data_IF_892765048431
#
_entry.id   IF_892765048431
#
_cell.length_a   1.000
_cell.length_b   1.000
_cell.length_c   1.000
_cell.angle_alpha   90.00
_cell.angle_beta   90.00
_cell.angle_gamma   90.00
#
_symmetry.space_group_name_H-M   'P 1'
#
loop_
_entity.id
_entity.type
_entity.pdbx_description
1 polymer ?
#
# COMPACT_ATOMS: atom_id res chain seq x y z
N UNK A 1 31.22 32.03 8.28
CA UNK A 1 30.17 32.49 7.05
C UNK A 1 29.71 31.19 6.32
N UNK A 2 28.85 30.90 6.63
CA UNK A 2 27.87 29.92 5.87
C UNK A 2 26.98 30.40 5.17
N UNK A 3 27.55 30.11 3.98
CA UNK A 3 26.93 31.34 2.08
C UNK A 3 25.33 30.84 2.23
N UNK A 4 24.84 31.89 1.63
CA UNK A 4 23.43 31.55 1.43
C UNK A 4 22.60 31.03 0.53
N UNK A 5 23.49 30.11 0.10
CA UNK A 5 23.15 28.60 -0.80
C UNK A 5 23.04 27.63 0.08
N UNK A 6 23.95 27.30 1.12
CA UNK A 6 23.49 26.31 2.27
C UNK A 6 22.04 26.62 3.18
N UNK A 7 21.80 27.90 3.17
CA UNK A 7 20.82 28.63 3.81
C UNK A 7 19.42 28.14 2.97
N UNK A 8 19.34 28.71 1.92
CA UNK A 8 18.38 28.00 0.96
C UNK A 8 18.32 26.87 0.42
N UNK A 9 18.92 25.61 0.72
CA UNK A 9 18.81 24.24 0.93
C UNK A 9 18.25 23.48 1.64
N UNK A 10 18.98 24.49 2.68
CA UNK A 10 18.08 23.77 4.06
C UNK A 10 16.51 23.66 4.34
N UNK A 11 15.77 25.63 3.81
CA UNK A 11 14.66 25.48 3.87
C UNK A 11 13.94 24.83 3.12
N UNK A 12 14.64 24.51 2.18
CA UNK A 12 13.48 23.51 0.93
C UNK A 12 13.81 22.21 1.63
N UNK A 13 14.38 21.59 2.28
CA UNK A 13 14.08 19.97 2.91
C UNK A 13 13.27 20.27 3.84
N UNK A 14 13.74 21.46 4.91
CA UNK A 14 12.33 21.47 6.06
C UNK A 14 11.37 21.47 5.51
N UNK A 15 10.82 22.32 4.46
CA UNK A 15 9.90 22.37 3.43
C UNK A 15 8.81 20.90 3.25
N UNK A 16 9.71 20.21 2.55
CA UNK A 16 9.80 18.65 1.48
C UNK A 16 9.15 18.14 2.97
N UNK A 17 10.42 17.73 3.90
CA UNK A 17 9.85 17.31 4.56
C UNK A 17 8.66 17.20 5.93
N UNK A 18 8.35 18.53 6.20
CA UNK A 18 7.05 19.33 6.98
C UNK A 18 6.17 18.74 5.78
N UNK A 19 6.11 18.81 4.59
CA UNK A 19 5.14 17.90 3.57
C UNK A 19 4.36 17.44 3.77
N UNK A 20 5.71 15.84 3.40
CA UNK A 20 5.56 14.69 3.78
C UNK A 20 5.19 14.37 5.15
N UNK A 21 5.34 14.66 6.21
CA UNK A 21 4.83 14.41 7.32
C UNK A 21 3.90 14.74 7.80
N UNK A 22 3.33 15.71 7.27
CA UNK A 22 1.77 16.40 7.25
C UNK A 22 1.04 15.43 6.93
N UNK A 23 1.69 14.97 5.37
CA UNK A 23 0.53 14.32 4.56
C UNK A 23 0.20 12.61 5.00
N UNK A 24 0.92 12.25 5.57
CA UNK A 24 1.37 10.79 6.56
C UNK A 24 0.38 11.06 7.66
N UNK A 25 0.49 11.93 8.71
CA UNK A 25 -0.28 12.22 9.67
C UNK A 25 -1.91 11.95 9.19
N UNK A 26 -1.84 13.42 8.09
CA UNK A 26 -3.18 13.79 7.66
C UNK A 26 -3.69 12.01 7.31
N UNK A 27 -2.93 11.76 6.46
CA UNK A 27 -3.28 10.25 6.30
C UNK A 27 -3.70 8.98 7.41
N UNK A 28 -3.29 9.15 8.06
CA UNK A 28 -3.19 8.01 9.50
C UNK A 28 -4.72 8.72 10.44
N UNK A 29 -5.10 9.92 10.66
CA UNK A 29 -6.03 10.80 10.49
C UNK A 29 -7.27 9.93 10.18
N UNK A 30 -7.05 10.32 8.61
CA UNK A 30 -8.47 10.32 7.34
C UNK A 30 -8.49 8.52 7.98
N UNK A 31 -7.95 7.58 7.58
CA UNK A 31 -7.95 5.75 7.73
C UNK A 31 -8.59 5.68 9.48
N UNK A 32 -8.06 6.38 10.19
CA UNK A 32 -8.57 5.96 11.34
C UNK A 32 -10.02 6.52 11.80
N UNK A 33 -10.26 7.44 11.15
CA UNK A 33 -11.34 8.04 10.99
C UNK A 33 -12.63 7.38 10.24
N UNK A 34 -12.05 6.72 9.34
CA UNK A 34 -12.66 5.48 8.10
C UNK A 34 -12.82 4.02 8.73
N UNK A 35 -11.61 3.53 9.81
CA UNK A 35 -11.88 2.65 10.31
C UNK A 35 -12.78 2.50 11.66
N UNK A 36 -12.48 3.58 12.46
CA UNK A 36 -13.39 3.59 13.38
C UNK A 36 -15.00 3.14 13.37
N UNK A 37 -15.30 3.85 12.90
CA UNK A 37 -17.34 3.75 12.24
C UNK A 37 -17.46 2.80 12.04
N UNK A 38 -16.42 1.60 11.03
CA UNK A 38 -16.67 0.44 10.79
C UNK A 38 -16.28 -0.80 11.83
N UNK A 39 -15.49 -0.44 12.68
CA UNK A 39 -15.63 -1.84 14.10
C UNK A 39 -16.90 -1.29 15.32
N UNK A 40 -16.83 0.18 14.87
CA UNK A 40 -18.14 0.34 16.48
C UNK A 40 -19.43 -0.05 15.46
N UNK A 41 -20.05 0.34 14.95
CA UNK A 41 -20.81 0.40 13.90
C UNK A 41 -21.52 -1.00 13.71
N UNK A 42 -22.49 -1.91 14.28
CA UNK A 42 -23.55 -2.94 14.27
C UNK A 42 -24.14 -3.09 12.74
N UNK A 43 -24.32 -1.72 12.21
CA UNK A 43 -24.75 -1.65 10.82
C UNK A 43 -23.98 -1.21 9.67
N UNK A 44 -22.58 -1.59 9.92
CA UNK A 44 -21.53 -0.90 8.56
C UNK A 44 -21.07 -2.59 8.52
N UNK A 45 -21.45 -3.19 7.61
CA UNK A 45 -20.53 -4.29 7.43
C UNK A 45 -19.62 -4.49 6.33
N UNK A 46 -18.51 -4.73 6.37
CA UNK A 46 -17.38 -4.69 5.92
C UNK A 46 -16.55 -5.78 5.76
N UNK A 47 -16.46 -6.60 4.40
CA UNK A 47 -15.42 -7.90 3.96
C UNK A 47 -13.73 -7.74 4.72
N UNK A 48 -13.43 -8.75 5.85
CA UNK A 48 -12.40 -8.87 6.66
C UNK A 48 -11.18 -8.07 6.14
N UNK A 49 -10.81 -8.73 4.48
CA UNK A 49 -9.58 -8.34 3.74
C UNK A 49 -9.74 -6.62 4.09
N UNK A 50 -10.74 -5.43 4.04
CA UNK A 50 -10.82 -4.29 3.95
C UNK A 50 -10.36 -3.58 4.93
N UNK A 51 -10.30 -4.56 6.24
CA UNK A 51 -9.91 -4.27 7.88
C UNK A 51 -8.74 -4.19 7.18
N UNK A 52 -8.03 -5.50 6.80
CA UNK A 52 -6.65 -5.98 6.71
C UNK A 52 -5.76 -4.37 5.87
N UNK A 53 -6.50 -4.15 5.02
CA UNK A 53 -6.02 -2.95 4.01
C UNK A 53 -5.85 -1.80 4.34
N UNK A 54 -6.88 -1.39 5.77
CA UNK A 54 -7.16 -0.13 6.33
C UNK A 54 -5.51 -0.38 6.92
N UNK A 55 -5.60 -1.20 7.79
CA UNK A 55 -4.06 -1.52 8.89
C UNK A 55 -3.07 -1.72 8.04
N UNK A 56 -3.25 -2.03 7.04
CA UNK A 56 -1.49 -2.09 6.12
C UNK A 56 -1.17 -1.03 6.03
N UNK A 57 -2.12 -0.17 5.57
CA UNK A 57 -1.84 1.63 4.83
C UNK A 57 -2.00 2.68 6.54
N UNK A 58 -2.00 1.82 7.89
CA UNK A 58 -1.62 2.72 8.59
C UNK A 58 -0.31 2.68 8.92
N UNK A 59 0.04 0.81 8.59
CA UNK A 59 1.52 0.56 9.06
C UNK A 59 2.71 1.23 8.27
N UNK A 60 1.97 1.10 6.96
CA UNK A 60 3.08 2.10 5.85
C UNK A 60 3.41 3.29 6.80
N UNK A 61 2.57 4.48 6.87
CA UNK A 61 2.39 5.58 7.26
C UNK A 61 3.17 6.05 8.76
N UNK A 62 3.19 4.58 9.76
CA UNK A 62 3.53 4.39 10.68
C UNK A 62 5.15 4.73 10.49
N UNK A 63 5.57 3.78 9.57
CA UNK A 63 6.89 3.20 9.18
C UNK A 63 7.95 4.26 8.78
N UNK A 64 7.35 5.57 8.23
CA UNK A 64 7.67 6.28 8.09
C UNK A 64 7.41 7.47 8.75
N UNK A 65 6.61 7.89 9.75
CA UNK A 65 6.60 8.68 10.74
C UNK A 65 7.69 8.28 11.99
N UNK A 66 8.35 7.06 12.14
CA UNK A 66 9.13 6.82 13.22
C UNK A 66 10.18 7.60 13.30
N UNK A 67 11.12 7.90 12.25
CA UNK A 67 11.70 9.25 12.16
C UNK A 67 11.53 10.48 12.72
N UNK A 68 10.45 11.16 13.29
CA UNK A 68 10.11 12.21 13.44
C UNK A 68 10.80 12.73 14.88
N UNK A 69 11.20 13.96 14.80
CA UNK A 69 12.03 14.11 15.41
C UNK A 69 13.50 14.22 15.04
N UNK A 70 13.89 13.18 14.52
CA UNK A 70 15.39 12.42 13.90
C UNK A 70 15.79 13.17 12.96
N UNK A 71 14.61 13.60 11.70
CA UNK A 71 14.63 13.93 10.38
C UNK A 71 15.41 15.10 10.31
N UNK A 72 15.24 15.98 10.25
CA UNK A 72 16.33 17.33 10.74
C UNK A 72 17.39 17.04 11.53
N UNK A 73 18.22 18.40 11.22
CA UNK A 73 19.37 18.54 12.33
C UNK A 73 20.66 17.77 11.76
N UNK A 74 22.38 18.20 12.93
CA UNK A 74 23.07 17.30 12.73
C UNK A 74 23.19 15.91 13.43
N UNK A 75 22.20 15.59 13.69
CA UNK A 75 21.91 14.98 14.82
C UNK A 75 21.80 13.30 14.01
N UNK A 76 22.37 12.70 13.77
CA UNK A 76 21.93 11.09 13.30
C UNK A 76 21.42 10.84 14.13
N UNK A 77 20.14 9.64 13.38
CA UNK A 77 19.56 8.41 14.15
C UNK A 77 19.95 7.66 15.28
N UNK A 78 19.25 7.45 16.16
CA UNK A 78 20.09 6.01 16.83
C UNK A 78 20.31 4.91 16.00
N UNK A 79 21.22 4.04 15.69
CA UNK A 79 21.08 3.00 14.45
C UNK A 79 19.85 2.27 14.71
N UNK A 80 19.91 1.60 15.86
CA UNK A 80 18.42 0.74 16.23
C UNK A 80 17.21 1.33 15.20
N UNK A 81 17.15 2.41 15.51
CA UNK A 81 16.06 3.04 14.83
C UNK A 81 15.85 3.69 13.30
N UNK A 82 16.64 3.66 12.75
CA UNK A 82 17.17 3.48 11.80
C UNK A 82 17.50 2.62 10.54
N UNK A 83 17.91 1.48 11.22
CA UNK A 83 17.36 -0.11 10.84
C UNK A 83 16.52 -0.62 10.59
N UNK A 84 15.91 -0.49 11.92
CA UNK A 84 14.02 -0.51 12.35
C UNK A 84 13.28 -0.39 10.90
N UNK A 85 13.55 1.22 10.49
CA UNK A 85 13.02 1.97 9.91
C UNK A 85 13.16 1.23 8.69
N UNK A 86 14.01 1.20 8.30
CA UNK A 86 14.74 1.01 7.23
C UNK A 86 14.03 -0.62 6.29
N UNK A 87 14.59 -1.50 7.50
CA UNK A 87 13.60 -2.44 7.05
C UNK A 87 11.51 -2.51 7.03
N UNK A 88 11.06 -1.49 7.59
CA UNK A 88 9.33 -1.32 7.61
C UNK A 88 9.62 -0.67 6.57
N UNK A 89 10.15 0.28 6.24
CA UNK A 89 9.62 1.60 4.68
C UNK A 89 9.63 0.33 3.53
N UNK A 90 11.07 -0.27 3.31
CA UNK A 90 10.87 -1.19 2.23
C UNK A 90 9.50 -2.62 1.98
N UNK A 91 9.17 -2.60 3.14
CA UNK A 91 8.24 -3.64 3.56
C UNK A 91 6.76 -3.24 3.40
N UNK A 92 6.78 -2.65 4.00
CA UNK A 92 5.19 -1.28 4.05
C UNK A 92 4.35 -1.33 2.81
N UNK A 93 5.29 -0.90 2.02
CA UNK A 93 4.21 -0.80 0.82
C UNK A 93 3.96 -2.16 0.02
N UNK A 94 4.79 -3.75 0.35
CA UNK A 94 4.40 -4.99 -0.09
C UNK A 94 3.49 -5.11 0.43
N UNK A 95 3.24 -4.95 1.97
CA UNK A 95 1.95 -5.29 2.63
C UNK A 95 0.48 -4.69 1.99
N UNK A 96 1.04 -3.36 1.72
CA UNK A 96 -0.32 -2.74 1.20
C UNK A 96 -0.68 -3.18 -0.16
N UNK A 97 -0.22 -3.10 -0.76
CA UNK A 97 -0.37 -3.86 -1.98
C UNK A 97 -0.49 -5.66 -2.36
N UNK A 98 -0.13 -6.52 -1.44
CA UNK A 98 -0.14 -7.80 -0.99
C UNK A 98 -1.66 -7.56 -0.73
N UNK A 99 -2.43 -7.37 0.12
CA UNK A 99 -3.64 -6.99 0.87
C UNK A 99 -4.72 -6.34 -0.13
N UNK A 100 -4.25 -5.13 -1.03
CA UNK A 100 -4.73 -4.99 -2.42
C UNK A 100 -5.25 -5.75 -3.35
N UNK A 101 -4.14 -7.00 -3.71
CA UNK A 101 -4.32 -7.49 -4.21
C UNK A 101 -5.53 -8.89 -4.01
N UNK A 102 -5.25 -9.06 -2.62
CA UNK A 102 -6.15 -10.13 -1.52
C UNK A 102 -7.58 -9.57 -1.85
N UNK A 103 -7.45 -8.20 -1.46
CA UNK A 103 -8.89 -7.28 -1.71
C UNK A 103 -9.54 -7.80 -3.17
N UNK A 104 -8.80 -8.15 -4.31
CA UNK A 104 -9.26 -7.85 -5.43
C UNK A 104 -9.75 -8.91 -5.53
N UNK A 105 -8.65 -10.07 -5.11
CA UNK A 105 -9.29 -11.54 -5.27
C UNK A 105 -10.17 -11.92 -4.51
N UNK A 106 -10.85 -11.60 -3.21
CA UNK A 106 -12.32 -11.42 -2.69
C UNK A 106 -13.47 -11.11 -3.54
N UNK A 107 -13.02 -9.75 -3.76
CA UNK A 107 -14.14 -9.11 -4.35
C UNK A 107 -14.30 -10.10 -5.83
N UNK A 108 -14.00 -10.90 -6.80
CA UNK A 108 -14.04 -11.62 -7.91
C UNK A 108 -14.40 -12.65 -7.17
N UNK A 109 -14.22 -13.32 -6.10
CA UNK A 109 -14.70 -14.80 -5.70
C UNK A 109 -16.28 -14.35 -5.29
N UNK A 110 -16.08 -12.90 -4.32
CA UNK A 110 -17.95 -13.07 -4.16
C UNK A 110 -18.58 -12.54 -4.94
N UNK A 111 -18.45 -11.76 -6.07
CA UNK A 111 -18.96 -11.68 -7.81
C UNK A 111 -19.33 -12.88 -8.19
N UNK A 112 -18.30 -13.87 -8.27
CA UNK A 112 -18.01 -15.33 -8.71
C UNK A 112 -19.39 -16.27 -7.99
N UNK A 113 -19.43 -16.17 -6.60
CA UNK A 113 -20.29 -17.09 -6.12
C UNK A 113 -21.44 -16.69 -5.68
N UNK A 114 -21.88 -15.45 -5.27
CA UNK A 114 -22.86 -14.87 -5.97
C UNK A 114 -23.61 -15.06 -7.25
N UNK A 115 -23.11 -15.01 -8.47
CA UNK A 115 -23.78 -15.27 -10.09
C UNK A 115 -23.80 -16.69 -10.16
N UNK A 116 -22.91 -17.53 -9.03
CA UNK A 116 -23.79 -18.81 -8.78
C UNK A 116 -24.85 -19.62 -7.49
N UNK A 117 -25.08 -18.48 -7.07
CA UNK A 117 -26.59 -18.55 -6.07
C UNK A 117 -25.93 -19.14 -4.46
N UNK A 118 -24.39 -19.05 -4.55
CA UNK A 118 -23.25 -19.90 -4.05
C UNK A 118 -23.06 -18.53 -2.75
N UNK A 119 -22.61 -18.37 -1.44
CA UNK A 119 -21.55 -17.93 -0.62
C UNK A 119 -20.20 -18.30 -0.64
N UNK A 120 -19.80 -17.36 -0.66
CA UNK A 120 -18.50 -17.62 -0.76
C UNK A 120 -17.62 -18.73 0.95
N UNK A 121 -16.58 -19.76 0.57
CA UNK A 121 -16.56 -21.03 1.34
C UNK A 121 -15.42 -19.98 2.32
N UNK A 122 -16.11 -20.17 3.67
CA UNK A 122 -15.21 -19.48 4.58
C UNK A 122 -13.88 -19.93 4.38
N UNK A 123 -13.29 -21.40 4.46
CA UNK A 123 -11.71 -21.44 4.12
C UNK A 123 -10.82 -21.05 2.87
N UNK A 124 -11.87 -19.65 2.45
CA UNK A 124 -11.41 -19.13 1.18
C UNK A 124 -10.45 -17.69 1.60
N UNK A 125 -11.38 -17.07 3.05
CA UNK A 125 -10.60 -16.06 3.71
C UNK A 125 -9.21 -16.13 4.19
N UNK A 126 -9.41 -17.33 4.87
CA UNK A 126 -7.93 -17.17 5.94
C UNK A 126 -6.91 -17.38 5.06
N UNK A 127 -6.31 -17.70 3.72
CA UNK A 127 -5.27 -17.81 3.20
C UNK A 127 -4.87 -16.60 2.12
N UNK A 128 -5.93 -15.55 2.11
CA UNK A 128 -6.41 -14.06 1.79
C UNK A 128 -5.56 -13.56 3.02
N UNK A 129 -5.59 -13.93 3.92
CA UNK A 129 -5.12 -12.90 5.33
C UNK A 129 -3.60 -13.10 5.36
N UNK A 130 -3.54 -14.52 5.57
CA UNK A 130 -2.29 -14.73 5.88
C UNK A 130 -1.26 -14.71 4.66
N UNK A 131 -1.22 -14.77 3.03
CA UNK A 131 -0.41 -14.61 2.36
C UNK A 131 0.18 -13.03 2.41
N UNK A 132 -0.36 -11.67 2.38
CA UNK A 132 -0.27 -10.48 2.86
C UNK A 132 0.87 -10.80 4.14
N UNK A 133 0.54 -11.64 5.53
CA UNK A 133 1.26 -11.13 6.27
C UNK A 133 3.16 -11.89 5.80
N UNK A 134 2.51 -13.19 5.43
CA UNK A 134 3.70 -13.44 5.03
C UNK A 134 4.63 -13.12 3.73
N UNK A 135 4.02 -12.86 3.11
CA UNK A 135 5.21 -11.94 2.20
C UNK A 135 5.66 -10.42 2.62
N UNK A 136 5.05 -10.16 3.28
CA UNK A 136 5.94 -8.56 4.72
C UNK A 136 6.48 -9.31 5.67
N UNK A 137 6.80 -10.19 6.30
CA UNK A 137 7.52 -10.94 7.31
C UNK A 137 8.80 -11.33 6.29
N UNK A 138 8.64 -11.87 5.09
CA UNK A 138 9.49 -12.43 4.50
C UNK A 138 10.69 -11.22 4.17
N UNK A 139 10.02 -10.17 3.44
CA UNK A 139 10.69 -8.74 2.86
C UNK A 139 11.15 -7.51 4.27
N UNK A 140 10.90 -8.02 5.37
CA UNK A 140 10.82 -7.53 6.63
C UNK A 140 12.38 -8.48 7.17
N UNK A 141 11.75 -9.54 7.56
CA UNK A 141 13.22 -10.47 7.93
C UNK A 141 14.84 -10.05 6.72
N UNK A 142 14.44 -10.04 5.17
CA UNK A 142 15.19 -9.94 4.41
C UNK A 142 16.20 -8.55 4.60
N UNK A 143 15.07 -7.14 4.24
CA UNK A 143 15.49 -6.06 4.42
C UNK A 143 16.66 -5.88 6.36
N UNK A 144 16.33 -6.41 7.22
CA UNK A 144 16.45 -6.69 8.50
C UNK A 144 17.91 -6.91 8.54
N UNK A 145 18.28 -8.17 7.85
CA UNK A 145 19.28 -8.97 7.76
C UNK A 145 20.44 -8.35 7.08
N UNK A 146 19.82 -7.72 5.81
CA UNK A 146 20.73 -6.80 5.16
C UNK A 146 21.34 -5.48 5.92
N UNK A 147 20.28 -4.85 6.46
CA UNK A 147 20.56 -3.89 7.32
C UNK A 147 21.77 -3.87 8.59
N UNK A 148 21.22 -5.23 9.40
CA UNK A 148 21.97 -5.37 10.56
C UNK A 148 23.45 -6.30 9.92
N UNK A 149 23.72 -6.43 8.90
CA UNK A 149 25.11 -6.95 8.21
C UNK A 149 25.91 -5.97 7.72
N UNK A 150 25.23 -5.22 7.56
CA UNK A 150 26.28 -3.73 6.62
C UNK A 150 25.60 -2.39 7.73
N UNK A 151 25.52 -2.26 8.87
CA UNK A 151 24.93 -1.57 9.78
C UNK A 151 26.05 0.16 9.31
N UNK A 152 27.14 0.19 8.70
CA UNK A 152 28.00 1.21 8.53
C UNK A 152 27.26 1.98 7.27
N UNK A 153 26.26 1.01 6.18
CA UNK A 153 25.96 1.76 5.21
C UNK A 153 24.24 1.60 5.40
N UNK A 154 23.69 1.82 6.60
CA UNK A 154 22.76 2.20 6.96
C UNK A 154 22.51 4.08 6.87
N UNK A 155 22.56 5.01 5.97
CA UNK A 155 22.10 6.22 6.80
C UNK A 155 20.43 6.65 6.33
N UNK A 156 20.74 8.66 6.67
CA UNK A 156 19.87 8.83 6.33
C UNK A 156 19.68 9.14 5.13
N UNK A 157 18.46 8.98 4.18
CA UNK A 157 18.61 9.06 2.51
C UNK A 157 18.46 10.93 2.59
N UNK A 158 19.63 11.33 1.36
CA UNK A 158 19.35 12.98 1.11
C UNK A 158 18.26 14.02 1.34
N UNK A 159 17.10 13.37 1.26
CA UNK A 159 15.89 14.15 1.33
C UNK A 159 14.72 14.13 2.54
N UNK A 160 15.87 13.23 3.32
CA UNK A 160 15.94 13.35 4.90
C UNK A 160 14.26 12.63 5.49
N UNK A 161 13.61 11.93 4.34
CA UNK A 161 12.57 11.45 5.12
C UNK A 161 12.29 10.27 5.42
N UNK A 162 12.95 9.12 4.99
CA UNK A 162 13.69 7.69 6.09
C UNK A 162 15.02 7.05 6.00
N UNK A 163 15.32 6.63 6.47
CA UNK A 163 16.59 5.77 6.54
C UNK A 163 16.83 4.76 5.18
N UNK A 164 17.58 4.64 4.73
CA UNK A 164 18.17 3.91 3.60
C UNK A 164 19.21 3.02 3.85
N UNK A 165 19.36 1.56 3.09
CA UNK A 165 20.45 1.02 2.80
C UNK A 165 21.05 1.69 1.51
N UNK A 166 22.67 1.92 1.82
CA UNK A 166 23.14 2.08 0.35
C UNK A 166 22.93 0.91 -0.61
N UNK A 167 22.96 -0.22 -0.23
CA UNK A 167 22.75 -1.61 -1.29
C UNK A 167 21.10 -0.92 -1.68
N UNK A 168 21.11 -1.10 -3.02
CA UNK A 168 19.56 -1.06 -3.86
C UNK A 168 18.71 -2.68 -3.80
N UNK A 169 19.73 -3.48 -3.15
CA UNK A 169 18.84 -5.22 -3.30
C UNK A 169 17.69 -4.88 -2.05
N UNK A 170 17.21 -4.08 -1.12
CA UNK A 170 15.79 -4.20 -0.12
C UNK A 170 15.20 -3.48 -1.48
N UNK A 171 15.46 -2.40 -1.43
CA UNK A 171 14.43 -1.82 -2.36
C UNK A 171 14.34 -2.27 -3.91
N UNK A 172 14.44 -2.56 -4.32
CA UNK A 172 14.68 -3.90 -5.75
C UNK A 172 13.91 -4.92 -6.11
N UNK A 173 13.99 -5.93 -4.59
CA UNK A 173 13.10 -6.61 -4.05
C UNK A 173 11.68 -6.30 -4.02
N UNK A 174 11.61 -5.38 -3.01
CA UNK A 174 10.43 -4.90 -2.55
C UNK A 174 9.28 -4.30 -4.05
N UNK A 175 10.51 -3.67 -4.92
CA UNK A 175 9.67 -3.21 -6.14
C UNK A 175 9.69 -4.11 -7.58
N UNK A 176 10.24 -5.34 -7.25
CA UNK A 176 10.10 -6.49 -8.05
C UNK A 176 8.38 -7.57 -7.56
N UNK A 177 8.35 -7.21 -6.00
CA UNK A 177 7.08 -7.99 -5.91
C UNK A 177 5.79 -6.76 -5.64
N UNK A 178 6.12 -5.86 -5.41
CA UNK A 178 4.99 -4.92 -5.51
C UNK A 178 4.73 -4.53 -7.52
N UNK A 179 5.50 -4.77 -8.47
CA UNK A 179 5.49 -5.12 -9.58
C UNK A 179 4.63 -6.18 -10.14
N UNK A 180 5.00 -7.35 -9.79
CA UNK A 180 4.06 -8.45 -10.26
C UNK A 180 2.66 -8.49 -9.41
N UNK A 181 2.71 -8.09 -8.35
CA UNK A 181 1.59 -7.68 -7.51
C UNK A 181 0.39 -6.91 -7.89
N UNK A 182 0.88 -5.77 -8.15
CA UNK A 182 0.31 -4.75 -9.01
C UNK A 182 -0.12 -5.28 -10.38
N UNK A 183 0.46 -6.08 -11.30
CA UNK A 183 0.59 -6.56 -12.20
C UNK A 183 -1.07 -8.01 -12.87
N UNK A 184 -0.95 -8.84 -11.90
CA UNK A 184 -2.25 -9.47 -11.24
C UNK A 184 -3.29 -8.85 -10.76
N UNK A 185 -3.28 -7.60 -9.83
CA UNK A 185 -4.57 -6.67 -9.90
C UNK A 185 -5.07 -6.15 -10.98
N UNK A 186 -4.17 -5.65 -12.00
CA UNK A 186 -4.91 -5.03 -13.33
C UNK A 186 -5.64 -6.44 -13.94
N UNK A 187 -4.85 -7.64 -14.51
CA UNK A 187 -5.54 -8.22 -14.58
C UNK A 187 -7.01 -8.93 -13.92
N UNK A 188 -7.25 -9.18 -12.52
CA UNK A 188 -8.11 -8.99 -11.96
C UNK A 188 -9.46 -8.33 -12.20
N UNK A 189 -8.95 -6.98 -12.07
CA UNK A 189 -9.81 -5.72 -12.57
C UNK A 189 -10.53 -6.08 -14.07
N UNK A 190 -9.70 -6.65 -14.79
CA UNK A 190 -10.51 -6.55 -15.92
C UNK A 190 -11.30 -7.84 -16.30
N UNK A 191 -10.75 -8.79 -15.55
CA UNK A 191 -11.95 -9.94 -15.07
C UNK A 191 -13.45 -9.49 -14.31
N UNK A 192 -12.97 -8.79 -13.60
CA UNK A 192 -14.31 -8.64 -12.52
C UNK A 192 -14.57 -7.48 -13.43
N UNK A 193 -13.86 -6.25 -14.09
CA UNK A 193 -14.99 -5.69 -14.87
C UNK A 193 -15.88 -6.13 -16.00
N UNK A 194 -14.94 -7.27 -16.91
CA UNK A 194 -16.32 -8.37 -17.96
C UNK A 194 -17.17 -9.02 -17.19
N UNK A 195 -16.94 -9.62 -16.09
CA UNK A 195 -18.06 -9.99 -15.36
C UNK A 195 -19.21 -9.26 -14.96
N UNK A 196 -18.76 -8.14 -14.60
CA UNK A 196 -19.81 -7.24 -14.16
C UNK A 196 -20.68 -6.28 -15.29
N UNK A 197 -19.82 -6.06 -16.42
CA UNK A 197 -20.13 -5.86 -17.61
C UNK A 197 -21.18 -6.67 -18.44
N UNK A 198 -21.15 -8.01 -18.43
CA UNK A 198 -21.59 -8.96 -18.59
C UNK A 198 -23.13 -9.29 -18.36
N UNK A 199 -23.03 -9.06 -16.59
CA UNK A 199 -23.93 -9.60 -16.30
C UNK A 199 -25.32 -8.09 -16.02
N UNK A 200 -24.96 -7.05 -15.99
CA UNK A 200 -25.32 -5.62 -16.25
C UNK A 200 -26.21 -5.87 -17.58
N UNK A 201 -25.57 -6.39 -18.83
CA UNK A 201 -26.26 -6.66 -19.94
C UNK A 201 -27.32 -7.84 -20.04
N UNK A 202 -26.95 -8.68 -19.24
CA UNK A 202 -27.90 -9.71 -19.03
C UNK A 202 -29.18 -9.55 -18.20
N UNK A 203 -28.95 -9.04 -16.90
CA UNK A 203 -30.07 -8.04 -16.35
C UNK A 203 -30.73 -7.15 -16.79
N UNK A 204 -30.10 -6.26 -18.00
CA UNK A 204 -31.03 -5.27 -18.69
C UNK A 204 -31.56 -5.81 -19.74
N UNK A 205 -31.58 -7.15 -19.97
CA UNK A 205 -32.68 -7.91 -20.76
C UNK A 205 -33.58 -8.93 -19.72
N UNK A 206 -33.46 -8.74 -18.34
CA UNK A 206 -34.17 -9.48 -17.60
C UNK A 206 -35.13 -8.36 -16.68
N UNK A 207 -35.56 -6.82 -16.70
CA UNK A 207 -35.91 -5.96 -16.05
C UNK A 207 -37.03 -5.81 -16.06
N UNK A 208 -37.83 -6.85 -16.52
CA UNK A 208 -39.35 -7.14 -16.96
C UNK A 208 -39.97 -8.61 -15.67
N UNK A 209 -39.27 -8.75 -14.68
CA UNK A 209 -40.07 -10.20 -14.18
C UNK A 209 -39.25 -10.16 -12.69
N UNK A 210 -38.50 -9.96 -12.23
CA UNK A 210 -37.96 -9.22 -10.41
C UNK A 210 -36.96 -8.87 -10.19
N UNK A 211 -36.98 -7.99 -10.08
CA UNK A 211 -35.17 -7.14 -9.11
C UNK A 211 -35.43 -7.74 -7.70
N UNK A 212 -34.12 -8.40 -7.73
CA UNK A 212 -33.63 -8.75 -6.50
C UNK A 212 -32.59 -7.59 -6.18
N UNK A 213 -33.39 -7.14 -5.14
CA UNK A 213 -32.50 -5.28 -4.95
C UNK A 213 -31.02 -5.70 -3.94
N UNK A 214 -30.40 -6.59 -4.57
CA UNK A 214 -29.11 -6.63 -4.02
C UNK A 214 -28.55 -5.49 -4.36
N UNK A 215 -27.97 -4.04 -4.33
CA UNK A 215 -27.23 -3.22 -5.19
C UNK A 215 -25.83 -3.50 -5.35
N UNK A 216 -25.31 -3.37 -6.65
CA UNK A 216 -24.62 -4.04 -7.33
C UNK A 216 -23.48 -2.92 -6.55
N UNK A 217 -22.00 -3.61 -6.58
CA UNK A 217 -21.05 -2.62 -5.71
C UNK A 217 -20.04 -1.78 -6.64
N UNK A 218 -20.73 -1.46 -7.52
CA UNK A 218 -20.29 -0.40 -8.79
C UNK A 218 -19.13 0.56 -8.12
N UNK A 219 -19.74 1.30 -6.97
CA UNK A 219 -18.45 2.25 -6.05
C UNK A 219 -17.37 1.55 -5.90
N UNK A 220 -17.53 0.36 -5.38
CA UNK A 220 -16.20 -0.29 -4.23
C UNK A 220 -15.70 -0.78 -5.91
N UNK A 221 -15.79 -1.28 -7.01
CA UNK A 221 -14.76 -0.85 -7.98
C UNK A 221 -14.31 0.00 -8.73
N UNK A 222 -15.03 1.17 -9.02
CA UNK A 222 -14.61 2.75 -9.37
C UNK A 222 -13.25 2.48 -8.33
N UNK A 223 -13.76 2.70 -7.10
CA UNK A 223 -12.32 2.90 -5.79
C UNK A 223 -11.41 2.43 -6.22
N UNK A 224 -11.90 0.81 -6.59
CA UNK A 224 -10.69 0.22 -6.71
C UNK A 224 -9.55 0.41 -7.92
N UNK A 225 -10.16 0.83 -8.71
CA UNK A 225 -9.74 1.23 -10.38
C UNK A 225 -8.77 2.16 -10.60
N UNK A 226 -9.06 3.77 -9.31
CA UNK A 226 -8.62 4.67 -9.06
C UNK A 226 -7.59 4.80 -8.51
N UNK A 227 -7.33 3.51 -7.28
CA UNK A 227 -6.19 2.98 -5.88
C UNK A 227 -5.18 1.89 -7.02
N UNK A 228 -5.40 1.23 -7.82
CA UNK A 228 -4.33 0.70 -8.68
C UNK A 228 -3.84 1.22 -9.73
N UNK A 229 -4.42 2.44 -10.39
CA UNK A 229 -3.86 3.15 -11.48
C UNK A 229 -3.17 4.31 -10.17
N UNK A 230 -3.24 4.83 -9.30
CA UNK A 230 -2.31 5.24 -8.62
C UNK A 230 -0.94 4.54 -8.32
N UNK A 231 -0.86 3.14 -7.84
CA UNK A 231 0.38 2.30 -7.83
C UNK A 231 0.97 2.48 -9.15
N UNK A 232 -0.07 2.30 -10.52
CA UNK A 232 0.76 1.94 -11.33
C UNK A 232 1.37 3.10 -11.83
N UNK A 233 0.97 4.29 -11.62
CA UNK A 233 1.56 5.89 -11.94
C UNK A 233 2.90 5.77 -10.91
N UNK A 234 2.96 5.67 -9.65
CA UNK A 234 4.13 5.91 -9.09
C UNK A 234 4.80 4.86 -9.75
N UNK A 235 4.41 3.62 -9.62
CA UNK A 235 5.57 2.61 -10.44
C UNK A 235 6.60 3.34 -11.45
N UNK A 236 5.51 3.52 -12.60
CA UNK A 236 5.93 4.26 -14.04
C UNK A 236 6.71 5.60 -13.56
N UNK A 237 6.70 6.44 -12.65
CA UNK A 237 7.27 7.52 -12.54
C UNK A 237 8.56 7.04 -12.21
N UNK A 238 8.72 5.76 -11.03
CA UNK A 238 9.96 5.35 -10.32
C UNK A 238 10.90 4.65 -11.75
N UNK A 239 10.32 3.74 -12.64
CA UNK A 239 10.86 3.14 -13.76
C UNK A 239 11.40 4.42 -14.50
N UNK A 240 10.86 5.49 -14.96
CA UNK A 240 11.51 6.36 -15.85
C UNK A 240 12.56 6.65 -15.03
N UNK A 241 12.32 7.42 -13.77
CA UNK A 241 13.93 7.55 -13.22
C UNK A 241 14.69 6.78 -13.05
N UNK A 242 14.65 5.18 -12.98
CA UNK A 242 15.72 4.71 -12.93
C UNK A 242 15.99 4.40 -14.00
N UNK A 243 15.00 4.66 -15.03
CA UNK A 243 16.06 4.55 -16.81
C UNK A 243 17.24 5.58 -17.13
N UNK A 244 16.57 6.78 -16.50
CA UNK A 244 17.17 7.93 -16.88
C UNK A 244 18.67 8.32 -15.39
N UNK A 245 18.57 7.87 -15.11
CA UNK A 245 19.59 7.64 -14.04
C UNK A 245 20.60 6.49 -13.86
N UNK A 246 21.39 6.30 -15.44
CA UNK A 246 22.87 5.38 -15.36
C UNK A 246 23.39 5.58 -14.16
N UNK A 247 23.99 4.47 -13.20
CA UNK A 247 25.00 4.79 -12.66
C UNK A 247 26.18 5.80 -13.14
#
# INVERSE_FOLDING_TARGET
MAGPVLLGHDISVQTQTTIFNSSLVISLVLLTAVLLPALVSKHVYRMRIWYALICSAMVYCVSFLLLVGYQIGPEEPPIGLCVAQTAMVYAAPVLVVSYALSFSMELLFGIQAYSRGKEMKSGTHIPLLIFPLFVYVVVVIEALVLAIMNKNEVERDPAMFYCHLHSSTPALISAVVITIEAGLMIILEVITGILLYQRKTHLGRRDSATASNAPFPFGLFIRKIVFTMNIGFALGYVGVIYIKSPW
#
